data_IF_842120638399
#
_entry.id   IF_842120638399
#
_cell.length_a   1.000
_cell.length_b   1.000
_cell.length_c   1.000
_cell.angle_alpha   90.00
_cell.angle_beta   90.00
_cell.angle_gamma   90.00
#
_symmetry.space_group_name_H-M   'P 1'
#
loop_
_entity.id
_entity.type
_entity.pdbx_description
1 polymer ?
#
# COMPACT_ATOMS: atom_id res chain seq x y z
N UNK A 1 -39.39 3.17 -57.82
CA UNK A 1 -38.58 2.10 -57.28
C UNK A 1 -37.32 2.05 -57.54
N UNK A 2 -36.49 2.31 -56.13
CA UNK A 2 -35.30 2.26 -57.04
C UNK A 2 -33.91 1.10 -57.33
N UNK A 3 -33.28 1.69 -57.85
CA UNK A 3 -32.39 0.12 -57.95
C UNK A 3 -30.96 1.57 -57.99
N UNK A 4 -30.06 1.81 -56.95
CA UNK A 4 -29.20 2.67 -56.94
C UNK A 4 -27.66 1.71 -56.80
N UNK A 5 -27.01 2.97 -57.42
CA UNK A 5 -25.73 2.74 -57.25
C UNK A 5 -24.62 1.50 -57.26
N UNK A 6 -23.32 1.24 -57.92
CA UNK A 6 -22.31 0.76 -57.36
C UNK A 6 -21.62 0.84 -58.99
N UNK A 7 -21.23 2.25 -58.90
CA UNK A 7 -20.32 2.47 -59.89
C UNK A 7 -18.84 3.44 -59.62
N UNK A 8 -18.45 3.69 -57.72
CA UNK A 8 -17.45 4.96 -58.24
C UNK A 8 -16.75 4.42 -57.15
N UNK A 9 -15.38 3.35 -57.79
CA UNK A 9 -14.60 3.24 -56.54
C UNK A 9 -13.48 2.47 -57.78
N UNK A 10 -12.85 3.60 -58.02
CA UNK A 10 -11.33 3.18 -59.53
C UNK A 10 -10.72 4.27 -59.06
N UNK A 11 -10.35 5.53 -58.74
CA UNK A 11 -9.85 6.58 -59.53
C UNK A 11 -9.24 6.95 -58.23
N UNK A 12 -8.85 6.62 -57.01
CA UNK A 12 -8.09 7.56 -55.51
C UNK A 12 -6.99 6.83 -54.92
N UNK A 13 -5.91 5.65 -55.98
CA UNK A 13 -5.13 5.26 -55.90
C UNK A 13 -3.87 5.92 -56.79
N UNK A 14 -3.84 7.46 -56.60
CA UNK A 14 -2.18 7.15 -57.44
C UNK A 14 -1.72 9.42 -57.29
N UNK A 15 -2.32 9.55 -56.14
CA UNK A 15 -1.38 10.95 -56.33
C UNK A 15 -1.25 11.13 -54.41
N UNK A 16 -0.56 10.10 -53.53
CA UNK A 16 -0.04 10.79 -52.47
C UNK A 16 1.77 10.23 -52.22
N UNK A 17 2.59 10.61 -53.73
CA UNK A 17 3.43 10.41 -53.38
C UNK A 17 4.86 11.90 -53.57
N UNK A 18 4.70 12.49 -52.41
CA UNK A 18 5.69 14.00 -52.65
C UNK A 18 5.23 14.82 -51.77
N UNK A 19 6.27 14.32 -50.69
CA UNK A 19 7.32 15.74 -49.81
C UNK A 19 7.45 15.18 -48.26
N UNK A 20 8.91 14.74 -48.64
CA UNK A 20 9.61 13.98 -47.18
C UNK A 20 10.29 15.45 -46.86
N UNK A 21 9.97 16.27 -46.85
CA UNK A 21 10.98 17.12 -46.27
C UNK A 21 11.71 16.81 -45.11
N UNK A 22 13.18 17.27 -44.50
CA UNK A 22 13.77 16.83 -43.65
C UNK A 22 13.46 17.42 -42.29
N UNK A 23 13.55 15.92 -41.41
CA UNK A 23 13.49 16.75 -39.72
C UNK A 23 15.09 16.82 -39.44
N UNK A 24 15.30 18.23 -39.37
CA UNK A 24 16.55 18.75 -38.86
C UNK A 24 16.58 17.94 -37.21
N UNK A 25 18.17 17.43 -37.25
CA UNK A 25 18.23 16.97 -35.67
C UNK A 25 18.34 17.77 -34.85
N UNK A 26 17.53 17.84 -33.67
CA UNK A 26 17.65 18.91 -32.34
C UNK A 26 19.11 18.47 -31.49
N UNK A 27 18.98 20.09 -31.03
CA UNK A 27 20.39 19.53 -30.47
C UNK A 27 20.28 18.64 -28.78
N UNK A 28 21.00 17.71 -28.62
CA UNK A 28 21.22 17.05 -27.56
C UNK A 28 21.04 17.50 -26.41
N UNK A 29 20.60 17.48 -25.00
CA UNK A 29 20.74 18.83 -23.91
C UNK A 29 22.17 18.10 -23.01
N UNK A 30 23.12 19.21 -22.68
CA UNK A 30 23.74 18.37 -21.81
C UNK A 30 23.48 18.24 -20.60
N UNK A 31 23.97 17.22 -20.13
CA UNK A 31 23.54 16.66 -18.29
C UNK A 31 23.80 18.27 -17.36
N UNK A 32 22.51 18.91 -16.97
CA UNK A 32 22.50 19.69 -15.43
C UNK A 32 23.39 18.96 -14.63
N UNK A 33 24.66 19.47 -13.86
CA UNK A 33 25.04 18.93 -12.95
C UNK A 33 23.67 19.50 -11.63
N UNK A 34 24.29 18.33 -10.32
CA UNK A 34 22.90 18.44 -9.51
C UNK A 34 23.63 19.93 -8.80
N UNK A 35 22.38 20.35 -8.31
CA UNK A 35 22.93 21.40 -6.88
C UNK A 35 23.63 21.07 -5.74
N UNK A 36 24.68 21.56 -5.59
CA UNK A 36 25.49 21.43 -4.33
C UNK A 36 24.88 21.20 -2.87
N UNK A 37 24.79 20.27 -1.91
CA UNK A 37 23.75 20.41 -0.45
C UNK A 37 24.90 21.76 0.40
N UNK A 38 23.94 22.41 1.08
CA UNK A 38 24.63 23.19 1.73
C UNK A 38 24.93 22.32 2.97
N UNK A 39 26.24 23.06 3.36
CA UNK A 39 27.13 22.68 4.27
C UNK A 39 26.91 22.19 5.67
N UNK A 40 26.53 21.30 6.08
CA UNK A 40 26.38 21.81 7.71
C UNK A 40 26.97 22.22 8.80
N UNK A 41 25.71 23.03 9.37
CA UNK A 41 26.24 23.69 10.84
C UNK A 41 26.63 23.32 11.37
N UNK A 42 27.89 22.68 12.39
CA UNK A 42 28.25 22.11 13.40
C UNK A 42 27.53 23.20 14.70
N UNK A 43 26.66 22.51 15.21
CA UNK A 43 26.19 23.19 16.63
C UNK A 43 26.19 21.88 17.86
N UNK A 44 26.48 22.18 18.89
CA UNK A 44 27.23 21.58 19.91
C UNK A 44 25.73 21.50 20.72
N UNK A 45 25.87 19.95 21.00
CA UNK A 45 24.51 19.16 21.90
C UNK A 45 24.90 19.54 23.16
N UNK A 46 25.33 20.63 23.58
CA UNK A 46 25.88 20.87 25.35
C UNK A 46 25.40 21.88 25.99
N UNK A 47 25.08 23.12 25.33
CA UNK A 47 24.54 24.07 25.81
C UNK A 47 23.23 24.73 26.14
N UNK A 48 22.06 23.70 25.83
CA UNK A 48 20.74 23.99 26.24
C UNK A 48 20.30 23.49 27.46
N UNK A 49 20.55 22.83 28.42
CA UNK A 49 20.08 21.80 29.46
C UNK A 49 20.22 22.95 30.93
N UNK A 50 20.64 23.89 30.84
CA UNK A 50 21.04 24.56 31.66
C UNK A 50 19.96 26.03 32.30
N UNK A 51 18.92 26.10 31.38
CA UNK A 51 17.59 27.29 31.99
C UNK A 51 16.72 26.47 32.38
N UNK A 52 16.46 25.45 32.47
CA UNK A 52 14.85 24.70 32.75
C UNK A 52 14.91 24.28 34.01
N UNK A 53 16.27 24.35 34.78
CA UNK A 53 16.39 24.10 36.30
C UNK A 53 16.01 24.71 36.83
N UNK A 54 15.90 26.07 36.43
CA UNK A 54 15.19 27.05 37.45
C UNK A 54 14.07 27.95 37.09
N UNK A 55 13.10 27.29 36.46
CA UNK A 55 11.42 27.56 36.37
C UNK A 55 10.58 27.03 36.91
N UNK A 56 11.06 25.62 37.48
CA UNK A 56 10.22 24.31 38.59
C UNK A 56 10.32 24.86 39.90
N UNK A 57 10.76 25.31 40.40
CA UNK A 57 11.12 25.79 42.00
C UNK A 57 10.30 26.65 42.61
N UNK A 58 9.23 27.35 41.90
CA UNK A 58 8.08 28.32 41.86
C UNK A 58 7.41 28.26 42.53
N UNK A 59 6.68 26.64 42.56
CA UNK A 59 5.04 26.05 42.70
C UNK A 59 4.90 25.78 44.13
N UNK A 60 5.71 25.19 44.55
CA UNK A 60 5.73 24.39 46.05
C UNK A 60 5.15 25.12 46.97
N UNK A 61 4.02 26.02 47.27
CA UNK A 61 3.35 26.44 48.68
C UNK A 61 2.16 26.48 48.19
N UNK A 62 0.98 26.39 48.03
CA UNK A 62 -0.16 26.25 48.57
C UNK A 62 -1.56 25.14 48.03
N UNK A 63 -1.32 23.57 49.06
CA UNK A 63 -2.35 22.84 49.58
C UNK A 63 -1.84 22.27 50.90
N UNK A 64 -1.90 22.42 51.93
CA UNK A 64 -2.40 21.63 53.02
C UNK A 64 -3.83 21.40 52.81
N UNK A 65 -4.32 20.43 53.09
CA UNK A 65 -5.46 19.76 53.56
C UNK A 65 -6.72 19.82 52.60
N UNK A 66 -6.37 18.37 52.08
CA UNK A 66 -7.73 17.66 52.10
C UNK A 66 -7.25 15.78 52.01
N UNK A 67 -7.55 15.10 53.05
CA UNK A 67 -7.27 14.12 53.57
C UNK A 67 -6.99 12.84 52.36
N UNK A 68 -5.55 12.41 52.69
CA UNK A 68 -5.59 10.99 52.40
C UNK A 68 -6.01 10.23 51.24
N UNK A 69 -5.58 10.32 50.21
CA UNK A 69 -5.63 9.60 48.67
C UNK A 69 -3.75 8.91 49.17
N UNK A 70 -4.40 7.80 49.09
CA UNK A 70 -2.89 6.85 49.09
C UNK A 70 -2.27 7.12 47.80
N UNK A 71 -1.31 7.24 47.65
CA UNK A 71 -0.29 7.28 46.70
C UNK A 71 -0.80 5.77 46.08
N UNK A 72 -1.59 5.61 44.98
CA UNK A 72 -1.25 4.23 44.07
C UNK A 72 -0.24 4.14 43.93
N UNK A 73 0.17 3.23 44.58
CA UNK A 73 1.72 2.18 43.95
C UNK A 73 1.52 2.40 42.51
N UNK A 74 2.14 3.28 41.71
CA UNK A 74 2.55 2.14 40.65
C UNK A 74 2.90 0.74 40.35
N UNK A 75 2.24 -0.01 40.08
CA UNK A 75 2.38 -1.51 40.04
C UNK A 75 3.83 -1.29 39.39
N UNK A 76 4.81 -2.04 39.13
CA UNK A 76 5.49 -2.24 38.45
C UNK A 76 5.56 -2.22 36.93
N UNK A 77 5.76 -1.06 36.28
CA UNK A 77 5.62 -0.54 34.68
C UNK A 77 6.05 -1.93 34.35
N UNK A 78 5.71 -2.18 33.28
CA UNK A 78 6.34 -3.03 32.51
C UNK A 78 6.99 -3.42 31.85
N UNK A 79 8.02 -3.53 31.59
CA UNK A 79 9.42 -3.09 31.00
C UNK A 79 9.57 -3.16 29.69
N UNK A 80 10.01 -1.89 29.60
CA UNK A 80 10.06 -1.91 27.61
C UNK A 80 10.31 -2.50 27.04
N UNK A 81 9.77 -3.42 26.08
CA UNK A 81 10.58 -4.27 25.31
C UNK A 81 10.63 -3.76 23.99
N UNK A 82 10.80 -2.78 23.65
CA UNK A 82 11.73 -1.84 22.59
C UNK A 82 12.92 -0.81 23.18
N UNK A 83 13.51 -0.75 21.74
CA UNK A 83 14.89 0.05 22.25
C UNK A 83 14.44 1.37 21.53
N UNK A 84 15.26 2.35 22.34
CA UNK A 84 15.75 3.73 21.55
C UNK A 84 16.27 3.52 20.33
N UNK A 85 17.03 3.27 20.29
CA UNK A 85 17.90 2.50 19.28
C UNK A 85 17.26 2.37 18.23
N UNK A 86 16.06 2.20 17.68
CA UNK A 86 14.87 1.19 16.80
C UNK A 86 16.00 0.15 16.36
N UNK A 87 16.77 -0.78 17.38
CA UNK A 87 17.55 -2.18 16.99
C UNK A 87 16.23 -3.23 17.39
N UNK A 88 15.88 -4.45 17.24
CA UNK A 88 15.32 -5.39 17.15
C UNK A 88 15.54 -6.94 16.90
N UNK A 89 14.87 -7.69 17.47
CA UNK A 89 15.01 -9.03 17.33
C UNK A 89 16.07 -9.66 17.69
N UNK A 90 16.88 -10.98 17.88
CA UNK A 90 17.55 -11.66 19.29
C UNK A 90 18.72 -11.19 19.44
N UNK A 91 19.59 -10.43 18.64
CA UNK A 91 20.97 -10.24 19.16
C UNK A 91 20.66 -8.61 19.65
N UNK A 92 19.70 -8.12 20.10
CA UNK A 92 19.41 -6.65 20.55
C UNK A 92 18.17 -6.90 21.79
N UNK A 93 18.90 -7.44 23.29
CA UNK A 93 18.06 -7.41 24.01
C UNK A 93 17.25 -6.00 24.79
N UNK A 94 16.05 -6.12 24.83
CA UNK A 94 15.40 -5.11 25.67
C UNK A 94 15.81 -4.96 27.18
N UNK A 95 15.09 -3.90 27.89
CA UNK A 95 15.70 -3.63 29.33
C UNK A 95 15.07 -5.54 30.39
N UNK A 96 14.38 -5.88 30.12
CA UNK A 96 13.57 -7.16 30.38
C UNK A 96 14.64 -8.33 30.15
N UNK A 97 15.65 -8.06 29.63
CA UNK A 97 16.54 -9.25 28.84
C UNK A 97 15.93 -10.16 27.25
N UNK A 98 15.18 -9.90 26.93
CA UNK A 98 14.14 -10.51 26.43
C UNK A 98 15.00 -9.89 24.92
N UNK A 99 14.54 -10.60 23.50
CA UNK A 99 14.62 -9.93 22.24
C UNK A 99 14.04 -8.87 22.37
N UNK A 100 14.70 -7.95 21.74
CA UNK A 100 13.89 -6.21 21.58
C UNK A 100 12.66 -5.99 20.29
N UNK A 101 11.16 -5.69 20.78
CA UNK A 101 10.30 -5.61 19.75
C UNK A 101 10.33 -4.52 19.57
N UNK A 102 9.93 -4.30 18.35
CA UNK A 102 9.58 -2.69 17.81
C UNK A 102 8.19 -2.11 18.67
N UNK A 103 8.26 -1.03 18.74
CA UNK A 103 7.12 0.17 19.52
C UNK A 103 6.30 -0.08 18.65
N UNK A 104 5.00 -0.56 18.98
CA UNK A 104 3.55 -1.01 18.00
C UNK A 104 2.62 0.30 18.01
N UNK A 105 3.04 1.13 18.57
CA UNK A 105 2.52 2.66 18.56
C UNK A 105 3.24 3.68 17.71
N UNK A 106 4.39 3.14 16.94
CA UNK A 106 5.29 4.14 16.48
C UNK A 106 5.27 4.00 15.47
N UNK A 107 5.48 4.94 14.06
CA UNK A 107 6.11 5.20 12.94
C UNK A 107 6.62 3.89 12.36
N UNK A 108 7.62 3.39 12.95
CA UNK A 108 8.02 2.37 12.86
C UNK A 108 8.01 0.81 13.50
N UNK A 109 6.90 0.17 13.30
CA UNK A 109 6.49 -0.55 14.04
C UNK A 109 6.76 -2.06 13.57
N UNK A 110 7.50 -2.09 12.59
CA UNK A 110 8.04 -3.69 12.45
C UNK A 110 9.69 -3.93 12.36
N UNK A 111 9.60 -5.27 12.77
CA UNK A 111 11.22 -5.54 12.68
C UNK A 111 11.68 -6.37 11.35
N UNK A 112 13.02 -6.35 10.87
CA UNK A 112 13.53 -6.87 9.82
C UNK A 112 14.26 -8.07 10.54
N UNK A 113 14.20 -9.54 10.30
CA UNK A 113 15.40 -10.19 10.77
C UNK A 113 16.63 -10.00 9.92
N UNK A 114 16.82 -9.21 9.14
CA UNK A 114 18.00 -9.52 8.05
C UNK A 114 18.13 -7.79 8.60
N UNK A 115 17.91 -7.13 8.67
CA UNK A 115 18.01 -5.34 8.88
C UNK A 115 18.30 -5.39 10.72
N UNK A 116 18.02 -6.00 11.42
CA UNK A 116 17.50 -5.98 13.11
C UNK A 116 17.06 -4.71 12.94
N UNK A 117 16.15 -3.82 12.38
CA UNK A 117 16.03 -2.04 13.02
C UNK A 117 14.31 -2.12 12.63
N UNK A 118 14.19 -1.87 13.60
CA UNK A 118 12.52 -1.00 13.30
C UNK A 118 12.22 -0.26 12.01
N UNK A 119 11.44 -0.33 11.49
CA UNK A 119 10.99 0.31 10.18
C UNK A 119 9.34 -0.08 9.99
N UNK A 120 9.36 0.60 9.03
CA UNK A 120 7.91 0.42 8.34
C UNK A 120 7.49 0.88 7.00
N UNK A 121 8.60 0.04 6.29
CA UNK A 121 8.38 -0.30 4.57
C UNK A 121 8.64 -2.01 4.43
N UNK A 122 7.93 -2.45 3.07
CA UNK A 122 7.97 -3.46 2.80
C UNK A 122 9.11 -4.25 3.76
N UNK A 123 10.43 -4.08 3.67
CA UNK A 123 11.48 -5.12 3.78
C UNK A 123 11.57 -4.84 5.15
N UNK A 124 10.77 -4.29 6.28
CA UNK A 124 10.38 -4.52 7.53
C UNK A 124 9.34 -4.64 7.80
N UNK A 125 8.41 -4.63 7.41
CA UNK A 125 6.99 -5.25 7.73
C UNK A 125 6.64 -6.64 7.03
N UNK A 126 6.95 -6.64 6.05
CA UNK A 126 6.18 -7.83 4.69
C UNK A 126 7.50 -8.35 4.38
N UNK A 127 8.58 -9.09 4.71
CA UNK A 127 9.68 -9.58 4.84
C UNK A 127 9.17 -10.74 4.85
N UNK A 128 10.22 -12.07 4.60
CA UNK A 128 10.21 -13.74 5.13
C UNK A 128 10.71 -13.35 6.87
N UNK A 129 9.89 -13.61 7.73
CA UNK A 129 10.16 -13.69 8.73
C UNK A 129 10.11 -12.25 9.63
N UNK A 130 9.94 -11.43 9.16
CA UNK A 130 9.59 -9.69 9.22
C UNK A 130 8.61 -9.64 10.41
N UNK A 131 8.76 -9.17 11.35
CA UNK A 131 7.53 -9.19 12.51
C UNK A 131 6.96 -7.80 12.92
N UNK A 132 5.96 -7.78 12.19
CA UNK A 132 4.69 -6.36 12.66
C UNK A 132 4.52 -6.56 14.14
N UNK A 133 4.80 -5.69 14.66
CA UNK A 133 4.30 -5.56 16.24
C UNK A 133 2.92 -4.99 16.77
N UNK A 134 2.42 -4.04 15.23
CA UNK A 134 0.82 -3.55 15.52
C UNK A 134 -0.76 -4.81 15.13
N UNK A 135 0.27 -6.15 15.07
CA UNK A 135 -0.76 -7.23 14.57
C UNK A 135 -0.98 -7.38 16.51
N UNK A 136 -2.20 -7.09 16.73
CA UNK A 136 -2.78 -7.51 17.90
C UNK A 136 -3.14 -9.24 17.92
N UNK A 137 -3.69 -9.99 17.25
CA UNK A 137 -3.55 -11.18 16.97
C UNK A 137 -3.00 -12.18 17.10
N UNK A 138 -1.54 -11.65 16.82
CA UNK A 138 0.09 -12.32 17.11
C UNK A 138 0.08 -12.34 18.76
N UNK A 139 -0.33 -11.18 19.52
CA UNK A 139 -0.12 -11.04 20.88
C UNK A 139 -0.86 -12.11 21.96
N UNK A 140 -2.10 -13.10 21.50
CA UNK A 140 -2.43 -14.16 22.08
C UNK A 140 -2.03 -15.18 21.26
N UNK A 141 -1.69 -15.47 20.56
CA UNK A 141 -0.95 -16.31 20.06
C UNK A 141 0.43 -16.89 20.27
N UNK A 142 0.85 -17.42 21.53
CA UNK A 142 2.38 -16.73 21.81
C UNK A 142 3.52 -17.84 20.98
N UNK A 143 4.29 -17.34 20.66
CA UNK A 143 5.71 -17.51 20.71
C UNK A 143 5.73 -19.03 20.07
N UNK A 144 5.35 -19.02 18.49
CA UNK A 144 6.01 -20.16 17.91
C UNK A 144 7.28 -19.66 17.34
N UNK A 145 8.44 -20.24 17.53
CA UNK A 145 9.74 -20.25 16.81
C UNK A 145 9.70 -20.37 15.26
N UNK A 146 9.34 -19.97 14.60
CA UNK A 146 9.71 -19.59 13.06
C UNK A 146 11.13 -20.27 12.41
N UNK A 147 11.61 -21.16 12.27
CA UNK A 147 12.71 -21.73 11.92
C UNK A 147 12.28 -23.02 11.26
N UNK A 148 11.52 -22.59 9.43
CA UNK A 148 11.56 -23.87 8.84
C UNK A 148 10.96 -23.10 7.55
N UNK A 149 11.00 -22.06 6.48
CA UNK A 149 10.40 -22.23 5.60
C UNK A 149 10.73 -23.31 4.59
N UNK A 150 9.11 -23.94 5.11
CA UNK A 150 9.02 -24.76 4.04
C UNK A 150 8.57 -23.92 2.09
N UNK A 151 9.11 -24.12 1.11
CA UNK A 151 8.61 -23.62 0.39
C UNK A 151 6.75 -23.14 0.12
N UNK A 152 7.06 -21.76 0.05
CA UNK A 152 4.94 -21.24 0.36
C UNK A 152 4.51 -22.36 -0.77
N UNK A 153 3.21 -23.16 0.00
CA UNK A 153 2.57 -23.82 -1.27
C UNK A 153 1.82 -22.26 -1.36
N UNK A 154 1.54 -22.33 -3.10
CA UNK A 154 0.61 -21.72 -4.12
C UNK A 154 -0.85 -22.49 -3.07
N UNK A 155 -1.45 -21.04 -2.63
CA UNK A 155 -2.81 -21.79 -2.08
C UNK A 155 -3.70 -21.08 -3.26
N UNK A 156 -3.73 -20.72 -3.72
CA UNK A 156 -4.54 -20.13 -4.86
C UNK A 156 -3.87 -20.95 -6.31
N UNK A 157 -4.58 -21.01 -7.50
CA UNK A 157 -4.56 -21.18 -8.81
C UNK A 157 -5.00 -20.72 -9.72
N UNK A 158 -3.73 -20.74 -10.59
CA UNK A 158 -3.93 -19.81 -11.95
C UNK A 158 -4.90 -19.75 -13.18
N UNK A 159 -6.05 -20.82 -12.93
CA UNK A 159 -7.45 -21.15 -13.62
C UNK A 159 -8.45 -20.75 -12.95
N UNK A 160 -8.36 -19.68 -11.64
CA UNK A 160 -8.97 -18.91 -10.81
C UNK A 160 -10.19 -20.09 -10.77
N UNK A 161 -10.11 -21.10 -10.31
CA UNK A 161 -10.91 -21.68 -9.71
C UNK A 161 -10.73 -22.04 -7.83
N UNK A 162 -11.53 -21.87 -7.27
CA UNK A 162 -11.24 -21.90 -5.85
C UNK A 162 -12.82 -22.74 -4.81
N UNK A 163 -12.28 -23.30 -4.21
CA UNK A 163 -12.95 -23.63 -2.53
C UNK A 163 -13.06 -25.12 -2.47
N UNK A 164 -13.18 -25.96 -2.20
CA UNK A 164 -12.96 -27.59 -2.00
C UNK A 164 -13.39 -28.56 -3.48
N UNK A 165 -13.63 -27.98 -3.97
CA UNK A 165 -14.07 -28.79 -5.29
C UNK A 165 -12.77 -28.77 -6.15
N UNK A 166 -11.82 -27.92 -5.82
CA UNK A 166 -10.48 -27.29 -6.85
C UNK A 166 -9.05 -27.26 -5.84
N UNK A 167 -8.66 -28.08 -5.41
CA UNK A 167 -7.41 -27.62 -4.20
C UNK A 167 -6.77 -27.47 -5.25
N UNK A 168 -5.96 -26.87 -4.72
CA UNK A 168 -4.42 -26.14 -4.91
C UNK A 168 -3.42 -26.56 -4.69
N UNK A 169 -2.33 -26.75 -5.43
CA UNK A 169 -0.69 -27.64 -5.07
C UNK A 169 -0.46 -27.30 -3.68
N UNK A 170 -0.85 -28.40 -2.46
CA UNK A 170 -0.44 -27.99 -1.10
C UNK A 170 -1.48 -27.67 -0.45
N UNK A 171 -2.85 -27.45 -1.15
CA UNK A 171 -3.91 -27.16 0.27
C UNK A 171 -5.15 -27.70 -0.67
N UNK A 172 -5.66 -28.50 0.41
CA UNK A 172 -6.98 -28.69 0.48
C UNK A 172 -8.29 -28.42 -0.09
N UNK A 173 -8.21 -27.01 -0.25
CA UNK A 173 -9.37 -25.57 -0.98
C UNK A 173 -8.24 -25.07 -1.31
N UNK A 174 -8.59 -24.35 -2.57
CA UNK A 174 -7.93 -23.53 -3.53
C UNK A 174 -8.96 -22.08 -3.03
N UNK A 175 -8.07 -21.52 -2.24
CA UNK A 175 -8.38 -19.52 -2.48
C UNK A 175 -8.23 -19.03 -3.44
N UNK A 176 -8.45 -18.05 -3.32
CA UNK A 176 -8.62 -17.12 -5.06
C UNK A 176 -7.14 -16.34 -3.90
N UNK A 177 -6.66 -15.92 -5.41
CA UNK A 177 -4.93 -14.76 -4.93
C UNK A 177 -5.19 -13.99 -3.91
N UNK A 178 -4.95 -13.70 -2.95
CA UNK A 178 -5.07 -12.77 -2.29
C UNK A 178 -4.93 -11.23 -2.72
N UNK A 179 -3.67 -11.05 -3.25
CA UNK A 179 -3.10 -9.93 -4.14
C UNK A 179 -3.18 -10.05 -5.55
N UNK A 180 -4.73 -11.10 -5.75
CA UNK A 180 -4.66 -11.01 -7.34
C UNK A 180 -5.80 -10.02 -7.17
N UNK A 181 -6.40 -9.48 -8.68
CA UNK A 181 -7.42 -8.99 -9.11
C UNK A 181 -9.03 -9.81 -8.13
N UNK A 182 -8.89 -10.60 -8.61
CA UNK A 182 -10.11 -11.66 -8.52
C UNK A 182 -10.12 -12.42 -7.22
N UNK A 183 -9.63 -11.48 -6.09
CA UNK A 183 -9.55 -12.33 -4.64
C UNK A 183 -10.75 -12.74 -4.08
N UNK A 184 -12.16 -12.75 -4.65
CA UNK A 184 -13.39 -13.16 -4.15
C UNK A 184 -13.51 -14.64 -4.82
N UNK A 185 -13.91 -15.36 -3.28
CA UNK A 185 -14.50 -16.86 -4.11
C UNK A 185 -15.90 -17.13 -4.13
N UNK A 186 -16.72 -16.95 -5.29
CA UNK A 186 -17.84 -17.55 -5.46
C UNK A 186 -18.36 -18.57 -4.70
N UNK A 187 -19.57 -19.05 -4.37
CA UNK A 187 -20.50 -20.60 -3.83
C UNK A 187 -19.87 -21.70 -4.86
N UNK A 188 -19.79 -21.09 -6.18
CA UNK A 188 -19.46 -22.42 -7.54
C UNK A 188 -18.45 -22.25 -7.79
N UNK A 189 -17.08 -21.80 -7.17
CA UNK A 189 -15.58 -22.14 -7.19
C UNK A 189 -15.20 -21.30 -8.39
N UNK A 190 -15.51 -20.32 -8.28
CA UNK A 190 -15.09 -19.05 -9.58
C UNK A 190 -14.52 -18.09 -8.44
N UNK A 191 -13.13 -17.59 -9.15
CA UNK A 191 -12.08 -16.49 -8.43
C UNK A 191 -13.27 -15.29 -9.17
N UNK A 192 -13.34 -14.12 -8.32
CA UNK A 192 -13.86 -12.74 -9.13
C UNK A 192 -13.66 -11.94 -8.38
N UNK A 193 -14.09 -10.34 -8.57
CA UNK A 193 -14.21 -8.97 -8.15
C UNK A 193 -15.40 -8.23 -7.99
N UNK A 194 -16.50 -9.08 -8.60
CA UNK A 194 -17.97 -8.42 -8.43
C UNK A 194 -19.02 -8.71 -7.27
N UNK A 195 -19.66 -8.03 -6.81
CA UNK A 195 -20.85 -8.91 -6.33
C UNK A 195 -21.27 -9.66 -6.00
N UNK A 196 -21.39 -10.40 -7.27
CA UNK A 196 -21.72 -11.59 -7.29
C UNK A 196 -20.75 -13.05 -6.73
N UNK A 197 -19.21 -12.15 -6.67
CA UNK A 197 -18.60 -13.09 -5.76
C UNK A 197 -17.92 -12.58 -4.73
N UNK A 198 -17.85 -11.78 -4.17
CA UNK A 198 -17.76 -11.08 -3.30
C UNK A 198 -18.89 -10.84 -2.09
N UNK A 199 -20.04 -10.60 -2.80
CA UNK A 199 -21.15 -10.01 -1.54
C UNK A 199 -22.47 -10.82 -1.80
N UNK A 200 -22.17 -12.08 -1.34
CA UNK A 200 -23.18 -12.99 -1.56
C UNK A 200 -23.24 -14.26 -0.73
N UNK A 201 -24.46 -14.72 -0.33
CA UNK A 201 -24.25 -15.97 0.85
C UNK A 201 -23.36 -17.37 0.56
N UNK A 202 -22.52 -17.41 1.10
CA UNK A 202 -20.99 -17.81 1.07
C UNK A 202 -20.12 -17.67 -0.10
N UNK A 203 -20.00 -16.57 -0.29
CA UNK A 203 -18.94 -16.14 -0.57
C UNK A 203 -17.90 -15.66 0.26
N UNK A 204 -16.25 -16.00 0.02
CA UNK A 204 -15.20 -15.87 0.51
C UNK A 204 -14.23 -14.48 0.30
N UNK A 205 -14.40 -13.52 0.72
CA UNK A 205 -13.13 -12.68 0.41
C UNK A 205 -11.73 -12.71 0.67
N UNK A 206 -10.47 -13.27 -0.34
CA UNK A 206 -9.51 -13.17 0.23
C UNK A 206 -8.43 -12.00 0.19
N UNK A 207 -9.33 -11.33 -0.15
CA UNK A 207 -8.83 -9.89 -0.36
C UNK A 207 -7.54 -9.51 0.82
N UNK A 208 -6.73 -8.93 0.62
CA UNK A 208 -5.40 -8.45 1.51
C UNK A 208 -6.14 -7.40 2.36
N UNK A 209 -5.96 -7.62 3.84
CA UNK A 209 -6.65 -6.41 5.00
C UNK A 209 -7.90 -5.82 4.59
N UNK A 210 -8.46 -6.62 4.23
CA UNK A 210 -10.15 -6.28 3.73
C UNK A 210 -10.19 -5.36 2.52
N UNK A 211 -9.25 -5.24 1.75
CA UNK A 211 -9.03 -4.34 0.69
C UNK A 211 -9.67 -4.91 -0.37
N UNK A 212 -11.10 -4.60 -0.95
CA UNK A 212 -11.45 -5.47 -2.24
C UNK A 212 -10.89 -4.60 -3.70
N UNK A 213 -10.17 -4.80 -4.80
CA UNK A 213 -9.97 -4.61 -5.89
C UNK A 213 -11.42 -4.01 -6.38
N UNK A 214 -11.84 -2.94 -7.55
CA UNK A 214 -13.00 -2.77 -7.76
C UNK A 214 -12.89 -2.71 -9.55
N UNK A 215 -11.79 -3.08 -9.53
CA UNK A 215 -11.36 -3.10 -11.09
C UNK A 215 -10.90 -1.91 -11.88
N UNK A 216 -10.95 -1.57 -13.03
CA UNK A 216 -10.46 -0.30 -13.65
C UNK A 216 -11.30 0.51 -14.53
N UNK A 217 -11.12 1.70 -14.25
CA UNK A 217 -12.19 2.43 -14.45
C UNK A 217 -11.48 3.93 -15.33
N UNK A 218 -12.04 4.23 -16.34
CA UNK A 218 -12.25 5.38 -17.17
C UNK A 218 -11.36 7.11 -16.68
N UNK A 219 -10.91 7.60 -16.74
CA UNK A 219 -10.62 8.78 -16.00
C UNK A 219 -10.59 9.90 -16.65
N UNK A 220 -11.03 10.92 -16.64
CA UNK A 220 -10.85 12.22 -17.22
C UNK A 220 -11.02 13.68 -16.81
N UNK A 221 -10.59 14.77 -17.39
CA UNK A 221 -10.75 16.10 -16.63
C UNK A 221 -11.62 16.40 -15.44
N UNK A 222 -12.96 15.88 -15.59
CA UNK A 222 -13.73 15.75 -14.79
C UNK A 222 -13.51 14.27 -13.80
N UNK A 223 -12.39 14.49 -12.94
CA UNK A 223 -11.49 13.25 -12.46
C UNK A 223 -12.94 12.24 -11.57
N UNK A 224 -12.48 10.77 -11.66
CA UNK A 224 -13.17 10.01 -11.20
C UNK A 224 -13.26 10.05 -9.46
N UNK A 225 -12.05 10.71 -9.20
CA UNK A 225 -12.18 10.91 -7.58
C UNK A 225 -11.39 11.87 -7.22
N UNK A 226 -12.04 12.96 -6.39
CA UNK A 226 -11.49 14.33 -5.70
C UNK A 226 -10.49 14.53 -5.24
N UNK A 227 -10.27 13.75 -4.96
CA UNK A 227 -8.87 13.87 -4.00
C UNK A 227 -7.21 13.42 -4.75
N UNK A 228 -6.54 14.19 -5.37
CA UNK A 228 -5.22 13.34 -6.27
C UNK A 228 -4.32 14.59 -7.45
N UNK A 229 -3.89 13.98 -8.63
CA UNK A 229 -3.08 13.05 -8.15
C UNK A 229 -1.86 13.56 -6.83
N UNK A 230 -1.76 12.40 -5.85
CA UNK A 230 -0.70 12.68 -4.76
C UNK A 230 0.16 11.79 -5.59
N UNK A 231 1.88 12.04 -5.48
CA UNK A 231 2.67 11.38 -6.71
C UNK A 231 3.42 11.03 -5.66
N UNK A 232 3.78 9.48 -6.12
CA UNK A 232 5.18 8.78 -5.45
C UNK A 232 6.09 8.58 -6.02
N UNK A 233 6.99 9.01 -5.96
CA UNK A 233 8.02 8.44 -6.98
C UNK A 233 8.85 7.52 -6.53
N UNK A 234 9.07 6.63 -7.51
CA UNK A 234 9.81 5.29 -7.58
C UNK A 234 9.19 4.59 -5.67
N UNK A 235 8.32 4.63 -5.41
CA UNK A 235 7.67 4.01 -4.15
C UNK A 235 6.26 3.81 -4.22
N UNK A 236 5.41 3.92 -5.22
CA UNK A 236 4.11 3.39 -5.66
C UNK A 236 3.96 2.47 -5.25
N UNK A 237 2.87 2.06 -4.80
CA UNK A 237 2.35 0.63 -5.12
C UNK A 237 1.08 1.19 -4.27
N UNK A 238 0.15 -0.23 -5.12
CA UNK A 238 -1.42 -0.24 -4.81
C UNK A 238 -1.39 -0.37 -3.36
N UNK A 239 -0.55 -0.71 -2.42
CA UNK A 239 -1.28 -0.71 -0.66
C UNK A 239 -0.34 0.44 -0.40
N UNK A 240 0.51 1.20 -0.21
CA UNK A 240 1.03 2.67 -0.61
C UNK A 240 -0.03 3.91 -0.86
N UNK A 241 -0.96 3.32 -1.71
CA UNK A 241 -1.99 4.28 -2.32
C UNK A 241 -3.14 4.28 -1.24
N UNK A 242 -3.58 2.92 -1.38
CA UNK A 242 -4.41 2.51 0.10
C UNK A 242 -4.32 2.88 1.14
N UNK A 243 -2.93 3.07 2.23
CA UNK A 243 -2.76 3.20 3.14
C UNK A 243 -2.96 4.82 2.80
N UNK A 244 -2.51 5.45 2.22
CA UNK A 244 -2.34 6.89 2.19
C UNK A 244 -3.60 7.34 2.59
N UNK A 245 -4.86 6.76 1.70
CA UNK A 245 -6.05 6.99 1.44
C UNK A 245 -6.77 7.28 2.77
N UNK A 246 -6.79 5.74 3.12
CA UNK A 246 -7.05 5.44 4.87
C UNK A 246 -6.72 6.11 5.55
N UNK A 247 -5.57 6.79 5.97
CA UNK A 247 -4.61 8.00 6.84
C UNK A 247 -6.02 8.94 6.55
N UNK A 248 -5.62 9.61 5.39
CA UNK A 248 -6.83 10.58 5.27
C UNK A 248 -8.23 10.62 5.54
N UNK A 249 -8.84 9.69 5.69
CA UNK A 249 -10.37 9.00 6.31
C UNK A 249 -10.85 8.75 4.81
N UNK A 250 -10.92 8.26 3.97
CA UNK A 250 -11.17 8.08 2.04
C UNK A 250 -11.18 7.04 2.15
N UNK A 251 -12.52 6.31 1.76
CA UNK A 251 -13.12 5.09 1.70
C UNK A 251 -12.46 4.22 0.69
N UNK A 252 -12.38 4.95 -0.61
CA UNK A 252 -11.39 4.33 -2.05
C UNK A 252 -10.01 5.23 -2.08
N UNK A 253 -9.23 4.01 -2.73
CA UNK A 253 -8.21 4.29 -3.26
C UNK A 253 -8.11 4.12 -4.78
N UNK A 254 -7.28 4.57 -5.68
CA UNK A 254 -7.27 4.90 -7.26
C UNK A 254 -5.45 4.87 -7.71
N UNK A 255 -4.90 4.13 -8.22
CA UNK A 255 -3.61 4.41 -8.84
C UNK A 255 -3.90 4.57 -10.63
N UNK A 256 -3.27 5.87 -10.78
CA UNK A 256 -3.04 5.67 -12.01
C UNK A 256 -1.70 6.23 -12.73
N UNK A 257 -1.33 5.54 -13.88
CA UNK A 257 0.04 6.11 -14.70
C UNK A 257 1.09 5.48 -13.62
N UNK A 258 1.64 5.04 -13.16
CA UNK A 258 2.70 4.21 -12.90
C UNK A 258 2.32 4.78 -11.16
N UNK A 259 2.01 6.17 -10.86
CA UNK A 259 3.23 6.91 -9.72
C UNK A 259 2.19 7.38 -9.31
N UNK A 260 0.80 7.61 -9.37
CA UNK A 260 -0.22 8.95 -9.11
C UNK A 260 -0.94 8.19 -8.13
N UNK A 261 -1.66 8.62 -6.92
CA UNK A 261 -2.71 7.80 -6.50
C UNK A 261 -3.45 8.97 -5.98
N UNK A 262 -5.02 8.70 -6.28
CA UNK A 262 -5.87 9.52 -5.69
C UNK A 262 -6.99 8.78 -4.94
N UNK A 263 -7.87 9.35 -3.62
CA UNK A 263 -8.42 9.13 -2.80
C UNK A 263 -9.86 9.76 -3.13
N UNK A 264 -11.06 8.87 -2.74
CA UNK A 264 -12.54 9.17 -3.32
C UNK A 264 -13.38 9.03 -2.03
N UNK A 265 -14.57 9.17 -2.45
CA UNK A 265 -15.56 8.98 -1.14
C UNK A 265 -16.35 8.11 -1.61
N UNK A 266 -17.16 7.27 -1.05
CA UNK A 266 -18.32 7.05 -2.02
C UNK A 266 -19.10 7.63 -2.79
N UNK A 267 -19.32 8.97 -2.15
CA UNK A 267 -20.38 9.98 -3.26
C UNK A 267 -19.41 10.33 -4.79
N UNK A 268 -18.38 10.57 -4.35
CA UNK A 268 -17.29 11.19 -5.24
C UNK A 268 -17.06 9.56 -6.69
N UNK A 269 -16.94 8.65 -5.99
CA UNK A 269 -17.10 7.36 -6.96
C UNK A 269 -18.26 7.17 -7.66
N UNK A 270 -19.70 7.19 -6.56
CA UNK A 270 -20.43 6.61 -7.04
C UNK A 270 -21.45 7.91 -8.42
N UNK A 271 -20.89 8.89 -7.98
CA UNK A 271 -21.45 10.31 -9.63
C UNK A 271 -20.53 10.07 -10.45
N UNK A 272 -19.72 9.15 -10.41
CA UNK A 272 -18.80 9.53 -11.48
C UNK A 272 -18.88 8.46 -12.08
N UNK A 273 -19.40 7.20 -11.72
CA UNK A 273 -18.91 5.43 -12.07
C UNK A 273 -19.39 5.57 -13.26
N UNK A 274 -21.01 5.84 -13.76
CA UNK A 274 -21.76 5.65 -14.50
C UNK A 274 -20.85 5.48 -16.50
N UNK A 275 -20.76 4.79 -16.40
CA UNK A 275 -20.06 3.94 -18.27
C UNK A 275 -18.31 4.41 -18.09
N UNK A 276 -18.10 4.47 -16.54
CA UNK A 276 -16.89 4.68 -16.70
C UNK A 276 -16.08 3.08 -16.89
N UNK A 277 -16.67 2.79 -16.08
CA UNK A 277 -15.79 0.42 -16.01
C UNK A 277 -15.69 0.62 -17.56
N UNK A 278 -14.17 -0.01 -17.55
CA UNK A 278 -13.55 -0.62 -18.72
C UNK A 278 -12.90 -1.56 -18.42
N UNK A 279 -12.04 -2.63 -19.34
CA UNK A 279 -11.51 -3.35 -19.75
C UNK A 279 -10.56 -3.52 -18.58
N UNK A 280 -10.35 -4.58 -17.81
CA UNK A 280 -8.85 -4.60 -16.48
C UNK A 280 -7.61 -3.90 -17.05
N UNK A 281 -7.28 -4.87 -18.41
CA UNK A 281 -6.12 -5.24 -19.56
C UNK A 281 -5.74 -3.01 -19.64
N UNK A 282 -6.94 -2.49 -19.71
CA UNK A 282 -6.39 -1.22 -19.65
C UNK A 282 -5.63 -0.19 -18.69
N UNK A 283 -5.64 -0.83 -17.81
CA UNK A 283 -5.11 -0.35 -16.71
C UNK A 283 -3.83 -1.20 -16.53
N UNK A 284 -2.62 -1.05 -17.66
CA UNK A 284 -1.69 -1.77 -18.09
C UNK A 284 -0.16 -0.92 -17.60
N UNK A 285 -0.02 -0.36 -16.84
CA UNK A 285 0.80 0.37 -16.57
C UNK A 285 1.34 0.32 -15.14
N UNK A 286 2.93 -0.63 -15.07
CA UNK A 286 3.20 -1.21 -13.44
C UNK A 286 3.52 -0.22 -12.51
N UNK A 287 3.08 -0.46 -11.08
CA UNK A 287 2.97 0.28 -10.14
C UNK A 287 5.32 0.40 -10.41
N UNK A 288 5.61 1.59 -9.87
CA UNK A 288 7.20 1.97 -10.19
C UNK A 288 7.74 1.61 -8.52
N UNK A 289 6.69 1.20 -7.27
CA UNK A 289 7.60 1.24 -6.39
C UNK A 289 7.70 -0.59 -6.16
N UNK A 290 6.92 -1.00 -6.99
CA UNK A 290 6.89 -2.73 -7.36
C UNK A 290 8.32 -3.62 -6.93
N UNK A 291 8.87 -4.16 -6.45
CA UNK A 291 10.46 -4.93 -6.58
C UNK A 291 10.12 -5.48 -8.31
N UNK A 292 11.14 -5.54 -8.64
CA UNK A 292 11.44 -5.98 -10.13
C UNK A 292 10.88 -7.31 -10.38
N UNK A 293 10.82 -8.37 -9.55
CA UNK A 293 10.26 -9.94 -9.29
C UNK A 293 8.74 -10.10 -9.70
N UNK A 294 8.06 -8.76 -9.33
CA UNK A 294 6.52 -8.64 -8.74
C UNK A 294 6.00 -7.47 -9.72
N UNK A 295 4.68 -7.65 -10.77
CA UNK A 295 4.75 -6.68 -11.93
C UNK A 295 3.19 -6.62 -11.11
N UNK A 296 2.78 -5.95 -10.34
CA UNK A 296 1.37 -5.23 -10.19
C UNK A 296 1.05 -3.97 -11.16
N UNK A 297 -0.39 -3.56 -11.46
CA UNK A 297 -1.02 -2.89 -12.17
C UNK A 297 -1.19 -1.56 -11.56
N UNK A 298 -0.72 -0.48 -11.64
CA UNK A 298 -0.64 1.05 -11.05
C UNK A 298 -2.03 1.68 -12.01
N UNK A 299 -2.78 1.39 -12.66
CA UNK A 299 -3.63 2.16 -13.54
C UNK A 299 -3.09 2.15 -15.07
N UNK A 300 -3.39 2.99 -15.64
CA UNK A 300 -2.48 3.19 -16.85
C UNK A 300 -3.19 4.80 -17.73
N UNK A 301 -2.96 5.14 -18.76
CA UNK A 301 -3.35 6.74 -19.03
C UNK A 301 -4.63 7.09 -19.13
N UNK A 302 -5.09 8.18 -18.24
CA UNK A 302 -6.44 8.06 -18.20
C UNK A 302 -7.30 7.11 -17.23
N UNK A 303 -6.42 6.13 -16.84
CA UNK A 303 -7.33 4.76 -16.40
C UNK A 303 -6.93 4.87 -14.80
N UNK A 304 -7.85 4.37 -14.37
CA UNK A 304 -8.03 4.18 -12.45
C UNK A 304 -8.03 2.71 -12.27
N UNK A 305 -6.91 2.31 -12.14
CA UNK A 305 -6.99 1.29 -10.87
C UNK A 305 -7.60 1.42 -9.33
N UNK A 306 -9.28 0.99 -9.50
CA UNK A 306 -9.93 0.95 -8.11
C UNK A 306 -10.03 0.59 -6.97
N UNK A 307 -9.44 0.68 -6.02
CA UNK A 307 -9.47 -0.42 -4.34
C UNK A 307 -10.46 0.53 -3.34
N UNK A 308 -10.87 -0.46 -2.66
CA UNK A 308 -12.08 0.17 -1.11
C UNK A 308 -11.83 -0.78 -0.18
N UNK A 309 -12.01 0.15 0.99
CA UNK A 309 -11.65 -0.96 2.09
C UNK A 309 -13.13 -1.09 2.88
N UNK A 310 -13.14 -2.26 3.02
CA UNK A 310 -14.35 -3.17 3.33
C UNK A 310 -15.03 -2.48 4.92
#
# INVERSE_FOLDING_TARGET
MKVTSCLVATVVVLAMMLTVRGQEPEPEAEPVAPPEAPAAHGGNLEEGMAELSKFLSGFFGLFAGLGGLKPGGLGPVAPKKWRDDYRCGPGYPAEDGNPAECDPDSIYPCCSPYGNWCGNTSDECDCPGCTDYRDTDYREKGSGSGTDAVEGEQTWRDDNRCGWGYPADGAEEAECNPNGVFACCSPYGWCGVTPEYCDCPGCVDYGHYGVRNLGCFGDSKERMMSHGPKIFRNTLTNDICLDYCRELGYAYAGTEYYEECFCGTEEDFARNLEGKEVLYESCDTPCVGDDPTITTMCGGTWKLSVFKEN
#
